data_IF_801941906473
#
_entry.id   IF_801941906473
#
_cell.length_a   1.000
_cell.length_b   1.000
_cell.length_c   1.000
_cell.angle_alpha   90.00
_cell.angle_beta   90.00
_cell.angle_gamma   90.00
#
_symmetry.space_group_name_H-M   'P 1'
#
loop_
_entity.id
_entity.type
_entity.pdbx_description
1 polymer ?
#
# COMPACT_ATOMS: atom_id res chain seq x y z
N UNK A 1 -38.64 -31.80 47.92
CA UNK A 1 -38.42 -30.75 47.36
C UNK A 1 -37.72 -29.61 48.02
N UNK A 2 -36.31 -29.87 47.62
CA UNK A 2 -34.92 -29.35 48.68
C UNK A 2 -34.94 -27.72 47.98
N UNK A 3 -35.74 -26.66 48.99
CA UNK A 3 -35.35 -25.25 49.72
C UNK A 3 -33.67 -25.38 49.60
N UNK A 4 -32.72 -24.42 48.98
CA UNK A 4 -31.16 -23.87 48.88
C UNK A 4 -31.54 -22.88 49.29
N UNK A 5 -30.64 -22.32 50.43
CA UNK A 5 -30.47 -21.25 51.24
C UNK A 5 -29.26 -20.11 50.26
N UNK A 6 -29.57 -18.86 50.65
CA UNK A 6 -28.59 -18.38 49.64
C UNK A 6 -27.03 -17.44 50.79
N UNK A 7 -25.90 -17.44 50.38
CA UNK A 7 -25.69 -15.97 50.44
C UNK A 7 -24.96 -15.21 49.57
N UNK A 8 -24.98 -14.09 48.94
CA UNK A 8 -23.96 -12.94 48.90
C UNK A 8 -22.62 -13.12 48.84
N UNK A 9 -22.09 -12.39 46.92
CA UNK A 9 -20.70 -11.69 46.92
C UNK A 9 -21.28 -10.91 45.60
N UNK A 10 -21.58 -10.11 45.68
CA UNK A 10 -20.36 -8.55 46.13
C UNK A 10 -19.99 -8.47 44.58
N UNK A 11 -20.21 -8.25 44.03
CA UNK A 11 -20.08 -6.42 43.14
C UNK A 11 -18.33 -6.11 43.57
N UNK A 12 -17.76 -6.77 43.02
CA UNK A 12 -16.18 -6.03 43.21
C UNK A 12 -15.66 -6.25 42.26
N UNK A 13 -15.89 -5.58 40.81
CA UNK A 13 -14.82 -5.10 40.12
C UNK A 13 -13.92 -5.88 39.11
N UNK A 14 -13.68 -5.28 37.95
CA UNK A 14 -13.85 -3.70 37.50
C UNK A 14 -13.89 -3.60 36.35
N UNK A 15 -15.25 -2.65 36.29
CA UNK A 15 -14.81 -0.79 35.88
C UNK A 15 -13.41 -0.61 35.03
N UNK A 16 -12.83 -1.54 34.52
CA UNK A 16 -10.95 -1.44 34.28
C UNK A 16 -11.47 -1.19 32.46
N UNK A 17 -12.57 -2.08 31.82
CA UNK A 17 -13.02 -2.26 30.68
C UNK A 17 -13.30 -1.42 29.83
N UNK A 18 -14.19 -0.61 31.33
CA UNK A 18 -15.01 0.70 30.69
C UNK A 18 -14.64 1.73 30.88
N UNK A 19 -13.54 2.10 31.74
CA UNK A 19 -12.60 3.11 32.01
C UNK A 19 -11.53 3.34 30.73
N UNK A 20 -11.54 2.69 29.97
CA UNK A 20 -10.76 3.43 28.72
C UNK A 20 -11.19 4.04 27.61
N UNK A 21 -12.89 4.24 28.62
CA UNK A 21 -12.91 5.67 28.08
C UNK A 21 -12.12 7.18 28.65
N UNK A 22 -12.04 7.64 27.66
CA UNK A 22 -11.38 9.39 28.52
C UNK A 22 -9.81 9.34 29.29
N UNK A 23 -8.65 9.01 27.87
CA UNK A 23 -7.72 9.82 28.29
C UNK A 23 -7.50 10.91 26.99
N UNK A 24 -8.22 11.99 27.10
CA UNK A 24 -7.92 13.21 26.04
C UNK A 24 -6.44 13.50 26.12
N UNK A 25 -5.77 12.21 25.11
CA UNK A 25 -4.65 12.80 24.55
C UNK A 25 -4.55 13.74 23.87
N UNK A 26 -3.89 15.22 23.78
CA UNK A 26 -4.30 16.30 22.96
C UNK A 26 -3.89 16.66 21.56
N UNK A 27 -4.13 15.35 20.43
CA UNK A 27 -3.25 14.70 19.69
C UNK A 27 -4.45 15.54 18.42
N UNK A 28 -5.90 15.88 18.98
CA UNK A 28 -6.76 16.10 17.90
C UNK A 28 -7.30 15.29 17.20
N UNK A 29 -7.26 14.04 17.55
CA UNK A 29 -7.52 12.81 16.76
C UNK A 29 -8.42 12.17 17.02
N UNK A 30 -9.80 11.76 15.77
CA UNK A 30 -11.01 11.28 16.08
C UNK A 30 -11.11 9.99 16.16
N UNK A 31 -9.66 9.38 16.35
CA UNK A 31 -10.18 7.63 16.49
C UNK A 31 -8.90 7.36 17.34
N UNK A 32 -9.05 6.09 18.23
CA UNK A 32 -7.74 5.68 19.06
C UNK A 32 -7.41 4.89 17.92
N UNK A 33 -5.64 4.80 18.09
CA UNK A 33 -4.74 4.10 17.74
C UNK A 33 -4.62 2.73 18.21
N UNK A 34 -4.76 1.26 17.90
CA UNK A 34 -4.68 0.15 18.84
C UNK A 34 -3.44 0.08 19.17
N UNK A 35 -3.41 -0.69 20.31
CA UNK A 35 -2.19 -0.65 21.53
C UNK A 35 -1.24 -1.08 20.90
N UNK A 36 -1.13 -1.81 20.14
CA UNK A 36 0.07 -2.59 19.48
C UNK A 36 0.75 -1.53 18.64
N UNK A 37 1.50 -0.94 19.36
CA UNK A 37 3.22 0.39 19.07
C UNK A 37 3.47 0.38 17.56
N UNK A 38 3.11 1.50 17.40
CA UNK A 38 4.28 2.01 16.45
C UNK A 38 5.07 2.21 17.42
N UNK A 39 6.64 1.36 17.37
CA UNK A 39 7.12 1.74 18.03
C UNK A 39 7.73 3.14 18.46
N UNK A 40 7.95 2.93 19.95
CA UNK A 40 8.03 4.33 20.70
C UNK A 40 9.44 5.54 20.33
N UNK A 41 10.39 4.45 19.48
CA UNK A 41 11.60 4.79 19.08
C UNK A 41 11.47 5.70 18.22
N UNK A 42 10.36 5.44 16.81
CA UNK A 42 10.05 6.01 15.75
C UNK A 42 9.55 7.25 15.55
N UNK A 43 10.72 7.59 14.89
CA UNK A 43 10.24 9.14 14.76
C UNK A 43 9.64 9.85 13.51
N UNK A 44 9.20 8.83 12.67
CA UNK A 44 8.33 8.94 11.14
C UNK A 44 6.77 7.82 11.88
N UNK A 45 5.87 8.61 10.96
CA UNK A 45 4.88 7.38 10.73
C UNK A 45 5.05 6.32 9.80
N UNK A 46 4.22 5.24 10.11
CA UNK A 46 4.22 4.04 9.06
C UNK A 46 4.05 4.32 7.96
N UNK A 47 4.62 3.93 6.43
CA UNK A 47 4.33 3.81 5.46
C UNK A 47 3.24 3.47 5.10
N UNK A 48 2.35 4.21 4.76
CA UNK A 48 0.86 3.62 4.17
C UNK A 48 1.07 3.11 2.56
N UNK A 49 2.34 3.21 1.79
CA UNK A 49 1.91 2.68 0.60
C UNK A 49 2.56 3.93 -0.48
N UNK A 50 2.33 3.82 -1.39
CA UNK A 50 2.83 4.96 -2.42
C UNK A 50 1.38 5.94 -2.14
N UNK A 51 2.58 6.83 -2.28
CA UNK A 51 1.75 8.36 -2.07
C UNK A 51 2.13 9.44 -3.29
N UNK A 52 1.57 10.74 -3.07
CA UNK A 52 1.87 12.12 -4.45
C UNK A 52 3.61 11.93 -3.53
N UNK A 53 4.51 12.20 -4.51
CA UNK A 53 6.36 12.28 -4.37
C UNK A 53 6.67 11.29 -4.30
N UNK A 54 6.19 9.86 -3.65
CA UNK A 54 6.87 8.62 -3.45
C UNK A 54 7.81 8.48 -4.98
N UNK A 55 8.90 8.08 -4.54
CA UNK A 55 10.01 7.80 -5.33
C UNK A 55 9.93 6.54 -6.18
N UNK A 56 9.66 5.81 -7.22
CA UNK A 56 9.39 4.54 -7.31
C UNK A 56 10.68 3.97 -8.58
N UNK A 57 11.04 3.01 -8.50
CA UNK A 57 11.96 1.99 -9.34
C UNK A 57 11.55 1.45 -10.77
N UNK A 58 11.72 1.94 -11.65
CA UNK A 58 10.81 1.59 -12.93
C UNK A 58 12.13 0.19 -13.65
N UNK A 59 10.74 -0.96 -13.34
CA UNK A 59 11.57 -2.41 -13.63
C UNK A 59 11.39 -3.08 -15.13
N UNK A 60 10.41 -2.49 -15.65
CA UNK A 60 10.68 -2.67 -17.24
C UNK A 60 12.16 -2.42 -17.74
N UNK A 61 12.61 -2.87 -18.70
CA UNK A 61 13.18 -2.51 -20.20
C UNK A 61 13.57 -1.17 -20.98
N UNK A 62 12.42 -0.34 -20.82
CA UNK A 62 12.30 0.53 -21.26
C UNK A 62 13.52 1.36 -21.37
N UNK A 63 14.18 1.92 -22.63
CA UNK A 63 14.86 3.58 -22.26
C UNK A 63 14.82 4.20 -21.74
N UNK A 64 13.57 4.81 -21.45
CA UNK A 64 13.21 5.75 -20.67
C UNK A 64 13.41 5.49 -18.92
N UNK A 65 12.51 4.21 -18.98
CA UNK A 65 12.61 3.94 -17.22
C UNK A 65 14.40 3.76 -16.86
N UNK A 66 15.17 3.16 -18.13
CA UNK A 66 17.00 2.57 -17.49
C UNK A 66 17.25 4.23 -17.64
N UNK A 67 16.84 5.25 -18.14
CA UNK A 67 18.02 6.23 -18.43
C UNK A 67 17.09 7.44 -17.04
N UNK A 68 15.70 6.94 -16.49
CA UNK A 68 15.78 7.34 -15.06
C UNK A 68 16.39 7.25 -14.13
N UNK A 69 16.48 5.38 -14.10
CA UNK A 69 17.12 4.69 -12.97
C UNK A 69 19.10 5.37 -12.77
N UNK A 70 19.39 5.24 -14.42
CA UNK A 70 20.83 5.82 -14.33
C UNK A 70 20.84 7.29 -13.16
N UNK A 71 20.27 8.02 -14.66
CA UNK A 71 20.46 9.77 -14.09
C UNK A 71 20.19 9.74 -12.59
N UNK A 72 19.86 9.32 -11.63
CA UNK A 72 19.64 8.81 -10.37
C UNK A 72 18.02 10.06 -9.82
N UNK A 73 17.84 10.63 -10.91
CA UNK A 73 16.03 10.88 -10.62
C UNK A 73 15.38 9.99 -11.37
N UNK A 74 14.58 9.20 -9.91
CA UNK A 74 13.72 8.35 -10.15
C UNK A 74 12.64 9.04 -10.80
N UNK A 75 11.68 7.67 -11.33
CA UNK A 75 9.80 8.30 -11.46
C UNK A 75 9.69 8.49 -10.00
N UNK A 76 8.77 9.33 -10.00
CA UNK A 76 7.86 9.35 -9.07
C UNK A 76 6.23 9.55 -9.06
N UNK A 77 5.35 9.68 -8.33
CA UNK A 77 3.98 9.36 -8.15
C UNK A 77 3.78 10.61 -8.21
N UNK A 78 2.92 10.94 -9.46
CA UNK A 78 1.88 12.48 -9.43
C UNK A 78 0.58 11.87 -8.68
N UNK A 79 -0.32 10.84 -9.24
CA UNK A 79 -1.59 10.70 -9.17
C UNK A 79 -1.71 9.31 -9.13
N UNK A 80 -2.82 8.42 -8.56
CA UNK A 80 -3.60 7.70 -7.98
C UNK A 80 -4.76 7.19 -8.71
N UNK A 81 -5.24 6.20 -9.71
CA UNK A 81 -6.43 6.19 -10.69
C UNK A 81 -7.33 5.26 -9.68
N UNK A 82 -7.87 5.94 -8.52
CA UNK A 82 -8.82 4.68 -7.32
C UNK A 82 -10.06 5.42 -7.44
N UNK A 83 -11.13 4.79 -7.68
CA UNK A 83 -12.66 5.25 -7.51
C UNK A 83 -12.96 5.45 -6.58
N UNK A 84 -14.17 5.90 -5.91
CA UNK A 84 -14.68 6.32 -4.61
C UNK A 84 -13.89 7.01 -3.55
N UNK A 85 -13.06 7.65 -3.96
CA UNK A 85 -12.09 8.96 -3.27
C UNK A 85 -12.38 10.20 -3.44
N UNK A 86 -12.13 10.86 -2.41
CA UNK A 86 -12.71 12.68 -2.80
C UNK A 86 -11.61 13.37 -3.73
N UNK A 87 -11.68 13.72 -4.77
CA UNK A 87 -11.36 14.64 -5.43
C UNK A 87 -9.70 15.37 -4.83
N UNK A 88 -9.85 15.66 -3.80
CA UNK A 88 -9.32 16.61 -2.98
C UNK A 88 -8.29 16.05 -2.36
N UNK A 89 -8.49 14.88 -2.04
CA UNK A 89 -7.69 13.46 -1.40
C UNK A 89 -6.92 12.38 -2.62
N UNK A 90 -5.86 12.70 -2.91
CA UNK A 90 -4.91 11.99 -3.62
C UNK A 90 -4.71 9.97 -2.52
N UNK A 91 -5.54 9.02 -3.12
CA UNK A 91 -5.48 7.85 -2.74
C UNK A 91 -4.40 7.07 -2.84
N UNK A 92 -4.15 6.45 -1.38
CA UNK A 92 -2.73 5.39 -1.76
C UNK A 92 -2.98 4.47 -2.48
N UNK A 93 -1.64 3.97 -3.84
CA UNK A 93 -1.86 2.89 -4.07
C UNK A 93 -0.97 1.97 -3.36
N UNK A 94 -1.52 0.82 -3.77
CA UNK A 94 -1.32 -0.49 -3.45
C UNK A 94 -0.94 -1.47 -4.82
N UNK A 95 -0.43 -2.77 -5.09
CA UNK A 95 -0.28 -3.72 -5.37
C UNK A 95 -1.28 -3.72 -6.82
N UNK A 96 -1.24 -3.07 -8.19
CA UNK A 96 -1.91 -3.71 -9.29
C UNK A 96 -2.57 -2.60 -9.46
N UNK A 97 -2.10 -1.45 -8.88
CA UNK A 97 -3.20 0.57 -8.74
C UNK A 97 -2.79 0.83 -10.20
N UNK A 98 -3.46 1.87 -10.55
CA UNK A 98 -2.66 2.14 -11.93
C UNK A 98 -2.58 3.75 -10.99
N UNK A 99 -1.66 4.14 -11.89
CA UNK A 99 -0.72 5.21 -11.38
C UNK A 99 -0.23 6.36 -12.65
N UNK A 100 -0.41 7.58 -12.07
CA UNK A 100 0.54 8.90 -13.15
C UNK A 100 1.95 8.65 -12.48
N UNK A 101 2.77 9.01 -13.27
CA UNK A 101 4.17 9.37 -12.88
C UNK A 101 4.31 10.09 -13.89
N UNK A 102 5.67 11.21 -12.88
CA UNK A 102 6.57 11.67 -13.64
C UNK A 102 7.97 10.94 -13.67
N UNK A 103 8.59 11.36 -15.47
CA UNK A 103 9.65 10.38 -15.62
C UNK A 103 10.53 11.10 -16.20
N UNK A 104 11.52 11.49 -16.30
CA UNK A 104 12.68 12.28 -17.38
C UNK A 104 12.02 13.70 -17.83
N UNK A 105 11.26 14.18 -17.45
CA UNK A 105 10.03 15.51 -17.26
C UNK A 105 9.26 15.32 -17.95
N UNK A 106 8.71 13.96 -18.40
CA UNK A 106 7.43 13.30 -19.19
C UNK A 106 6.45 12.65 -18.19
N UNK A 107 5.28 13.14 -18.48
CA UNK A 107 4.09 12.29 -17.66
C UNK A 107 3.86 11.09 -18.28
N UNK A 108 3.87 9.71 -17.95
CA UNK A 108 3.47 8.53 -18.49
C UNK A 108 2.61 7.53 -17.05
N UNK A 109 1.95 6.43 -17.60
CA UNK A 109 0.83 6.12 -16.90
C UNK A 109 1.97 4.96 -16.03
N UNK A 110 1.77 4.12 -15.21
CA UNK A 110 2.67 2.82 -15.01
C UNK A 110 1.37 2.51 -14.05
N UNK A 111 2.07 0.90 -14.00
CA UNK A 111 1.11 0.37 -12.98
C UNK A 111 2.45 -0.79 -12.09
N UNK A 112 1.86 -0.28 -10.70
CA UNK A 112 2.22 -0.63 -9.04
C UNK A 112 2.74 -1.95 -9.16
N UNK A 113 3.86 -2.70 -9.46
CA UNK A 113 4.48 -4.23 -9.81
C UNK A 113 4.85 -4.87 -7.78
N UNK A 114 5.19 -3.41 -7.42
CA UNK A 114 6.27 -3.88 -5.86
C UNK A 114 5.60 -2.41 -4.90
N UNK A 115 5.05 -2.22 -4.10
CA UNK A 115 5.19 -1.58 -2.71
C UNK A 115 5.37 -1.75 -1.57
N UNK A 116 6.42 -0.76 -1.09
CA UNK A 116 6.69 -0.91 0.72
C UNK A 116 5.50 -0.53 1.63
N UNK A 117 5.09 -1.41 1.75
CA UNK A 117 3.95 -1.44 2.84
C UNK A 117 3.84 -2.26 4.28
N UNK A 118 3.88 -0.76 4.90
CA UNK A 118 4.26 -1.41 6.52
C UNK A 118 3.32 -2.63 6.94
N UNK A 119 3.60 -3.46 7.62
CA UNK A 119 3.06 -4.96 8.26
C UNK A 119 1.59 -4.42 8.50
N UNK A 120 1.85 -3.68 9.23
CA UNK A 120 0.28 -3.38 10.28
C UNK A 120 -1.27 -2.88 9.08
N UNK A 121 -0.63 -2.18 7.96
CA UNK A 121 -1.52 -1.58 7.37
C UNK A 121 -1.82 -2.20 6.23
N UNK A 122 -0.51 -2.97 5.94
CA UNK A 122 -0.86 -4.51 4.62
C UNK A 122 -2.00 -5.52 5.38
N UNK A 123 -2.74 -5.73 4.07
CA UNK A 123 -3.78 -6.91 4.61
C UNK A 123 -2.98 -8.08 4.48
N UNK A 124 -3.35 -9.38 5.22
CA UNK A 124 -2.97 -10.36 4.97
C UNK A 124 -2.86 -11.44 3.99
N UNK A 125 -1.64 -11.70 3.58
CA UNK A 125 -1.83 -12.69 2.11
C UNK A 125 -1.41 -11.75 0.69
N UNK A 126 -0.83 -10.40 0.84
CA UNK A 126 -0.30 -9.44 -0.05
C UNK A 126 1.62 -9.35 0.07
N UNK A 127 1.96 -9.26 -0.46
CA UNK A 127 3.67 -9.35 -0.23
C UNK A 127 4.04 -7.82 -0.44
N UNK A 128 4.42 -7.95 0.65
CA UNK A 128 5.60 -6.03 0.86
C UNK A 128 6.95 -6.63 -0.46
N UNK A 129 7.34 -5.27 -1.04
CA UNK A 129 8.57 -5.48 -1.34
C UNK A 129 9.42 -4.05 -0.72
N UNK A 130 10.27 -4.25 -0.41
CA UNK A 130 11.41 -3.52 -0.29
C UNK A 130 11.75 -1.95 -0.59
N UNK A 131 11.47 -2.39 -1.61
CA UNK A 131 11.71 -0.88 -3.30
C UNK A 131 10.37 -0.99 -3.49
N UNK A 132 9.66 0.36 -4.22
CA UNK A 132 8.73 0.54 -4.91
C UNK A 132 9.23 0.50 -5.92
N UNK A 133 8.03 -0.19 -6.83
CA UNK A 133 8.90 -1.14 -8.09
C UNK A 133 7.19 -0.50 -9.45
N UNK A 134 7.65 -0.41 -10.60
CA UNK A 134 6.67 0.36 -11.45
C UNK A 134 7.01 -0.47 -12.63
N UNK A 135 5.82 -0.79 -13.59
CA UNK A 135 6.05 -0.97 -14.94
C UNK A 135 5.46 0.08 -15.43
N UNK A 136 6.22 0.86 -16.40
CA UNK A 136 5.76 2.11 -17.58
C UNK A 136 4.63 1.50 -18.41
N UNK A 137 3.37 2.36 -18.85
CA UNK A 137 2.41 2.01 -19.52
C UNK A 137 2.37 3.01 -20.47
N UNK A 138 1.93 3.09 -21.28
CA UNK A 138 1.83 3.83 -22.87
C UNK A 138 0.38 4.61 -22.57
N UNK A 139 -0.17 5.81 -23.28
CA UNK A 139 -1.63 6.26 -23.20
C UNK A 139 -2.75 5.35 -23.33
N UNK A 140 -2.71 4.54 -24.38
CA UNK A 140 -3.18 3.17 -24.88
C UNK A 140 -3.55 2.10 -23.70
N UNK A 141 -2.57 1.81 -22.72
CA UNK A 141 -2.40 1.26 -21.42
C UNK A 141 -1.68 -0.11 -21.99
N UNK A 142 -0.91 -0.22 -22.76
CA UNK A 142 0.26 -1.12 -23.63
C UNK A 142 1.42 -0.74 -22.41
N UNK A 143 1.95 -1.67 -22.17
CA UNK A 143 3.32 -2.03 -21.28
C UNK A 143 4.27 -1.32 -22.31
N UNK A 144 5.10 -0.29 -21.92
CA UNK A 144 6.01 0.43 -23.31
C UNK A 144 7.46 -0.42 -23.00
N UNK A 145 7.99 -1.25 -22.23
CA UNK A 145 8.73 -2.36 -22.34
C UNK A 145 8.49 -3.87 -22.58
N UNK A 146 9.38 -4.66 -23.33
CA UNK A 146 9.24 -5.84 -23.69
C UNK A 146 9.88 -6.46 -22.65
N UNK A 147 9.90 -6.16 -21.59
CA UNK A 147 10.50 -7.17 -20.22
C UNK A 147 10.27 -7.28 -19.13
N UNK A 148 9.96 -7.11 -18.10
CA UNK A 148 9.89 -6.81 -16.76
C UNK A 148 11.44 -7.77 -15.98
N UNK A 149 11.97 -6.77 -15.72
CA UNK A 149 13.83 -7.50 -14.91
C UNK A 149 13.57 -8.02 -13.84
N UNK A 150 12.92 -7.60 -13.18
CA UNK A 150 12.77 -7.82 -11.91
C UNK A 150 11.73 -8.97 -10.88
N UNK A 151 11.47 -9.98 -10.09
CA UNK A 151 10.38 -10.51 -9.66
C UNK A 151 8.95 -9.63 -9.29
N UNK A 152 7.98 -10.41 -10.12
CA UNK A 152 6.77 -10.24 -9.27
C UNK A 152 5.97 -10.92 -8.62
N UNK A 153 5.46 -10.03 -8.16
CA UNK A 153 4.53 -10.87 -6.94
C UNK A 153 3.23 -11.59 -7.86
N UNK A 154 3.24 -12.76 -7.49
CA UNK A 154 2.03 -13.85 -7.77
C UNK A 154 0.82 -13.63 -7.14
N UNK A 155 0.54 -12.44 -6.30
CA UNK A 155 -0.70 -11.83 -6.13
C UNK A 155 -1.79 -10.66 -7.30
N UNK A 156 -0.50 -10.12 -8.25
CA UNK A 156 -0.79 -9.83 -9.49
C UNK A 156 -1.82 -10.72 -10.25
N UNK A 157 -1.53 -12.23 -10.35
CA UNK A 157 -1.99 -12.56 -10.94
C UNK A 157 -3.36 -12.88 -10.95
N UNK A 158 -3.47 -13.16 -9.66
CA UNK A 158 -5.00 -12.84 -8.92
C UNK A 158 -6.01 -11.88 -9.44
N UNK A 159 -5.55 -10.60 -10.16
CA UNK A 159 -5.62 -9.40 -10.38
C UNK A 159 -6.08 -8.93 -11.82
N UNK A 160 -5.54 -9.97 -12.17
CA UNK A 160 -5.46 -10.34 -14.35
C UNK A 160 -6.59 -10.32 -14.76
N UNK A 161 -7.70 -11.05 -14.17
CA UNK A 161 -8.75 -11.49 -14.56
C UNK A 161 -9.90 -10.49 -14.39
N UNK A 162 -9.57 -9.50 -13.88
CA UNK A 162 -10.26 -8.09 -13.43
C UNK A 162 -9.66 -7.80 -14.01
N UNK A 163 -8.38 -6.76 -14.65
CA UNK A 163 -8.16 -6.02 -14.98
C UNK A 163 -6.89 -6.53 -16.55
N UNK A 164 -7.41 -6.48 -17.53
CA UNK A 164 -6.88 -6.98 -18.47
C UNK A 164 -5.30 -6.15 -18.80
N UNK A 165 -5.26 -5.01 -18.57
CA UNK A 165 -3.80 -4.65 -18.24
C UNK A 165 -2.42 -5.09 -17.47
N UNK A 166 -3.02 -5.85 -16.36
CA UNK A 166 -2.17 -6.66 -15.81
C UNK A 166 -2.31 -8.01 -16.18
N UNK A 167 -2.86 -8.61 -17.10
CA UNK A 167 -2.35 -9.35 -17.86
C UNK A 167 -1.19 -9.13 -18.97
N UNK A 168 -1.13 -8.19 -19.70
CA UNK A 168 -0.03 -8.14 -20.70
C UNK A 168 1.18 -8.01 -19.26
N UNK A 169 0.87 -7.10 -18.60
CA UNK A 169 2.17 -7.16 -17.62
C UNK A 169 2.59 -8.26 -17.08
N UNK A 170 1.80 -8.99 -16.92
CA UNK A 170 2.27 -10.15 -16.53
C UNK A 170 2.44 -11.38 -17.11
N UNK A 171 2.63 -11.45 -18.89
CA UNK A 171 2.71 -11.93 -19.31
C UNK A 171 4.34 -11.62 -19.75
N UNK A 172 5.00 -10.30 -19.93
CA UNK A 172 6.08 -9.97 -19.80
C UNK A 172 6.88 -10.55 -18.92
N UNK A 173 6.34 -10.77 -17.75
CA UNK A 173 7.46 -11.33 -16.02
C UNK A 173 7.53 -12.73 -16.44
N UNK A 174 9.21 -13.08 -15.78
CA UNK A 174 9.76 -14.15 -16.43
C UNK A 174 9.49 -14.83 -14.44
N UNK A 175 9.90 -13.98 -13.26
CA UNK A 175 9.71 -15.15 -12.23
C UNK A 175 9.08 -14.70 -11.41
N UNK A 176 8.11 -15.23 -10.40
CA UNK A 176 6.87 -14.83 -9.63
C UNK A 176 7.18 -15.37 -8.07
N UNK A 177 6.90 -14.52 -7.27
CA UNK A 177 7.17 -15.12 -5.87
C UNK A 177 5.94 -14.72 -5.06
#
# INVERSE_FOLDING_TARGET
MLFSSKPVNSLLYPAYQLLTQLRNSGNGRWYPQPFNEMSRHRTRPPNYGIQRRTELICIDNSEIGKDANMSGRLAYCIWVYKRGYRKRHMPKAELGDKILVAIRGEMRRAIVVGATQHAFIRKHGIPSTDTNNIVLLDDKENPIGNRVLGPMPSYLMRLREKQPILQKVCALGKKFF
#
